data_IF_392248151407
#
_entry.id   IF_392248151407
#
_cell.length_a   1.000
_cell.length_b   1.000
_cell.length_c   1.000
_cell.angle_alpha   90.00
_cell.angle_beta   90.00
_cell.angle_gamma   90.00
#
_symmetry.space_group_name_H-M   'P 1'
#
loop_
_entity.id
_entity.type
_entity.pdbx_description
1 polymer ?
#
# COMPACT_ATOMS: atom_id res chain seq x y z
N UNK A 1 -45.14 22.77 -6.39
CA UNK A 1 -44.92 21.77 -6.19
C UNK A 1 -43.23 20.97 -6.21
N UNK A 2 -42.50 21.93 -6.07
CA UNK A 2 -40.62 21.70 -6.38
C UNK A 2 -39.73 21.57 -5.54
N UNK A 3 -40.95 21.53 -3.86
CA UNK A 3 -39.54 21.34 -2.75
C UNK A 3 -38.92 19.61 -2.51
N UNK A 4 -39.26 18.32 -3.32
CA UNK A 4 -39.33 17.41 -2.65
C UNK A 4 -38.52 16.64 -3.03
N UNK A 5 -38.92 16.60 -4.59
CA UNK A 5 -36.99 16.14 -4.88
C UNK A 5 -36.10 16.23 -5.10
N UNK A 6 -35.39 18.28 -4.70
CA UNK A 6 -34.11 18.54 -4.65
C UNK A 6 -33.68 18.38 -3.56
N UNK A 7 -34.66 17.96 -2.03
CA UNK A 7 -34.37 18.18 -0.80
C UNK A 7 -33.92 16.35 -1.08
N UNK A 8 -34.40 15.27 -1.55
CA UNK A 8 -34.12 13.95 -1.28
C UNK A 8 -32.88 13.82 -1.96
N UNK A 9 -32.68 14.62 -3.46
CA UNK A 9 -31.19 15.18 -4.41
C UNK A 9 -30.01 15.18 -3.32
N UNK A 10 -30.42 16.27 -2.54
CA UNK A 10 -29.12 16.72 -1.73
C UNK A 10 -28.90 16.17 -0.76
N UNK A 11 -30.44 15.27 0.57
CA UNK A 11 -30.01 14.30 1.02
C UNK A 11 -29.17 13.06 0.58
N UNK A 12 -29.39 12.54 -0.48
CA UNK A 12 -28.50 12.03 -1.38
C UNK A 12 -27.12 11.85 -1.31
N UNK A 13 -27.01 13.24 -2.14
CA UNK A 13 -25.58 13.57 -2.27
C UNK A 13 -24.75 13.99 -0.64
N UNK A 14 -25.63 14.24 -0.18
CA UNK A 14 -24.68 14.73 1.25
C UNK A 14 -24.61 13.21 2.06
N UNK A 15 -25.47 12.12 1.88
CA UNK A 15 -25.07 10.65 2.39
C UNK A 15 -24.29 9.77 1.36
N UNK A 16 -23.88 10.49 0.33
CA UNK A 16 -22.97 9.67 -0.33
C UNK A 16 -21.29 10.48 -0.32
N UNK A 17 -21.61 11.90 -0.05
CA UNK A 17 -20.25 12.59 0.79
C UNK A 17 -19.82 12.00 1.99
N UNK A 18 -20.91 11.74 2.97
CA UNK A 18 -20.39 11.14 4.20
C UNK A 18 -19.94 10.33 4.45
N UNK A 19 -20.37 9.09 3.52
CA UNK A 19 -19.91 7.96 3.07
C UNK A 19 -18.62 7.78 2.33
N UNK A 20 -18.08 9.35 2.15
CA UNK A 20 -16.71 9.51 1.28
C UNK A 20 -15.97 10.11 2.24
N UNK A 21 -15.74 10.18 3.89
CA UNK A 21 -14.67 10.02 4.52
C UNK A 21 -14.50 8.53 5.06
N UNK A 22 -13.48 8.36 4.02
CA UNK A 22 -12.69 6.71 3.71
C UNK A 22 -11.74 7.28 4.79
N UNK A 23 -12.05 6.16 5.65
CA UNK A 23 -10.57 6.15 7.31
C UNK A 23 -9.44 6.09 6.52
N UNK A 24 -8.70 7.04 7.07
CA UNK A 24 -6.84 7.02 6.50
C UNK A 24 -6.53 5.58 6.71
N UNK A 25 -6.53 5.06 7.29
CA UNK A 25 -6.19 3.38 7.85
C UNK A 25 -7.07 2.86 6.75
N UNK A 26 -8.39 2.57 6.39
CA UNK A 26 -8.70 2.09 5.61
C UNK A 26 -8.13 1.89 4.23
N UNK A 27 -7.84 3.38 3.80
CA UNK A 27 -7.97 3.98 2.54
C UNK A 27 -6.63 3.58 2.68
N UNK A 28 -5.22 3.74 3.19
CA UNK A 28 -4.06 3.12 3.18
C UNK A 28 -4.10 1.76 3.29
N UNK A 29 -4.53 1.12 3.75
CA UNK A 29 -4.47 -0.49 3.44
C UNK A 29 -5.38 -0.71 1.98
N UNK A 30 -6.33 -0.33 1.89
CA UNK A 30 -6.18 -0.22 0.02
C UNK A 30 -5.40 -0.14 -0.68
N UNK A 31 -5.00 1.05 -0.69
CA UNK A 31 -3.82 1.52 -1.38
C UNK A 31 -2.51 0.43 -1.69
N UNK A 32 -2.00 0.12 -0.35
CA UNK A 32 -1.37 -0.61 -0.13
C UNK A 32 -1.78 -2.17 -1.07
N UNK A 33 -2.76 -2.83 -1.02
CA UNK A 33 -3.42 -3.95 -1.16
C UNK A 33 -3.74 -3.19 -2.91
N UNK A 34 -3.57 -2.66 -3.60
CA UNK A 34 -3.88 -2.15 -5.40
C UNK A 34 -2.10 -1.74 -5.32
N UNK A 35 -1.70 -1.65 -4.74
CA UNK A 35 0.14 -1.36 -5.33
C UNK A 35 0.83 -2.99 -5.35
N UNK A 36 0.06 -3.65 -4.29
CA UNK A 36 0.67 -5.15 -4.30
C UNK A 36 -0.33 -5.93 -4.33
N UNK A 37 -1.34 -6.29 -5.43
CA UNK A 37 -2.44 -7.52 -5.49
C UNK A 37 -1.77 -7.95 -6.67
N UNK A 38 -1.75 -9.21 -7.10
CA UNK A 38 -1.34 -9.99 -7.94
C UNK A 38 -1.94 -9.89 -9.15
N UNK A 39 -0.85 -9.13 -10.05
CA UNK A 39 -0.89 -8.57 -11.43
C UNK A 39 -1.40 -10.13 -12.58
N UNK A 40 -2.39 -9.43 -13.61
CA UNK A 40 -2.36 -10.73 -14.52
C UNK A 40 -1.40 -11.01 -14.80
N UNK A 41 -0.65 -9.92 -15.61
CA UNK A 41 0.61 -9.82 -16.05
C UNK A 41 2.11 -9.55 -14.86
N UNK A 42 3.56 -10.73 -15.25
CA UNK A 42 4.47 -10.32 -14.66
C UNK A 42 4.77 -8.77 -14.72
N UNK A 43 5.31 -8.34 -13.63
CA UNK A 43 6.18 -6.94 -13.37
C UNK A 43 6.73 -7.39 -12.68
N UNK A 44 8.09 -6.41 -12.57
CA UNK A 44 9.31 -6.35 -12.26
C UNK A 44 9.48 -5.78 -11.08
N UNK A 45 8.84 -4.82 -11.40
CA UNK A 45 8.47 -2.93 -10.02
C UNK A 45 7.01 -2.93 -10.10
N UNK A 46 6.87 -2.25 -8.88
CA UNK A 46 5.92 -1.57 -8.32
C UNK A 46 5.35 -0.57 -9.18
N UNK A 47 4.13 -0.21 -9.63
CA UNK A 47 3.46 1.01 -10.08
C UNK A 47 3.41 2.28 -9.36
N UNK A 48 4.27 3.57 -10.53
CA UNK A 48 4.39 4.50 -9.38
C UNK A 48 3.10 4.94 -9.34
N UNK A 49 2.13 4.97 -10.27
CA UNK A 49 0.51 5.07 -9.81
C UNK A 49 0.24 4.81 -8.63
N UNK A 50 0.34 3.72 -8.25
CA UNK A 50 -0.16 2.52 -7.20
C UNK A 50 0.50 3.18 -6.34
N UNK A 51 1.56 3.79 -6.29
CA UNK A 51 2.39 4.35 -4.93
C UNK A 51 1.85 5.54 -4.76
N UNK A 52 1.56 6.56 -5.51
CA UNK A 52 1.10 7.69 -5.15
C UNK A 52 0.47 8.10 -3.88
N UNK A 53 -1.05 7.24 -4.12
CA UNK A 53 -2.15 7.21 -2.60
C UNK A 53 -1.56 7.04 -1.40
N UNK A 54 -0.43 6.14 -1.56
CA UNK A 54 0.58 5.78 -0.10
C UNK A 54 1.22 6.60 0.45
N UNK A 55 2.19 7.39 -0.53
CA UNK A 55 3.03 8.27 -0.76
C UNK A 55 2.02 9.63 0.00
N UNK A 56 1.21 9.89 -0.64
CA UNK A 56 0.30 11.23 -0.08
C UNK A 56 -0.11 11.32 1.37
N UNK A 57 -0.70 9.45 1.41
CA UNK A 57 -1.10 9.68 2.76
C UNK A 57 -0.58 9.97 3.47
N UNK A 58 0.53 8.75 3.81
CA UNK A 58 1.95 9.18 4.78
C UNK A 58 2.27 10.38 5.11
N UNK A 59 2.63 11.17 4.13
CA UNK A 59 2.87 12.20 3.50
C UNK A 59 1.71 13.59 4.54
N UNK A 60 0.34 13.49 4.47
CA UNK A 60 -0.41 13.62 5.33
C UNK A 60 -0.52 13.79 6.43
N UNK A 61 -0.27 12.53 7.23
CA UNK A 61 -0.30 12.18 8.00
C UNK A 61 0.87 11.32 8.48
N UNK A 62 2.18 11.57 9.02
CA UNK A 62 3.50 10.72 9.36
C UNK A 62 2.75 9.58 10.79
N UNK A 63 2.10 9.69 11.09
CA UNK A 63 1.66 8.61 12.38
C UNK A 63 0.84 7.42 11.42
N UNK A 64 0.49 7.59 10.31
CA UNK A 64 0.19 6.13 9.37
C UNK A 64 1.36 5.37 9.09
N UNK A 65 2.59 5.91 9.33
CA UNK A 65 4.05 5.58 8.73
C UNK A 65 4.27 4.20 9.41
N UNK A 66 4.23 3.70 11.17
CA UNK A 66 4.07 2.82 11.64
C UNK A 66 3.39 1.44 11.14
N UNK A 67 2.04 1.83 10.66
CA UNK A 67 0.88 1.38 10.11
C UNK A 67 1.20 0.85 8.42
N UNK A 68 1.64 1.49 8.04
CA UNK A 68 2.09 1.39 6.38
C UNK A 68 3.10 0.11 6.26
N UNK A 69 4.15 0.61 7.06
CA UNK A 69 5.04 -0.37 7.13
C UNK A 69 4.47 -1.99 7.66
N UNK A 70 3.92 -2.38 9.07
CA UNK A 70 2.80 -2.91 9.25
C UNK A 70 2.49 -3.60 8.12
N UNK A 71 1.15 -3.09 7.41
CA UNK A 71 0.50 -3.51 6.13
C UNK A 71 1.80 -4.13 5.27
N UNK A 72 2.92 -3.66 4.71
CA UNK A 72 3.74 -3.81 4.02
C UNK A 72 4.48 -5.34 4.32
N UNK A 73 4.50 -5.65 5.55
CA UNK A 73 5.27 -6.63 6.20
C UNK A 73 4.13 -8.08 6.18
N UNK A 74 2.88 -7.73 5.70
CA UNK A 74 1.89 -8.82 5.85
C UNK A 74 1.75 -8.89 4.62
N UNK A 75 1.84 -8.13 3.17
CA UNK A 75 2.74 -8.42 2.02
C UNK A 75 3.26 -8.98 1.93
N UNK A 76 4.56 -9.00 2.34
CA UNK A 76 5.57 -9.46 2.15
C UNK A 76 6.16 -11.04 2.81
N UNK A 77 4.89 -11.64 3.45
CA UNK A 77 4.58 -12.48 4.32
C UNK A 77 3.78 -13.80 3.27
N UNK A 78 2.95 -13.04 1.97
CA UNK A 78 2.10 -13.85 1.23
C UNK A 78 3.07 -15.07 0.35
N UNK A 79 2.38 -16.42 -0.45
CA UNK A 79 2.74 -17.04 -0.51
C UNK A 79 3.12 -16.37 -2.18
N UNK A 80 2.40 -15.77 -2.56
CA UNK A 80 2.76 -15.24 -4.20
C UNK A 80 3.65 -14.08 -4.40
N UNK A 81 4.80 -14.79 -5.08
CA UNK A 81 6.28 -14.42 -5.07
C UNK A 81 6.31 -12.92 -5.77
N UNK A 82 5.25 -12.20 -6.91
CA UNK A 82 4.78 -11.23 -7.15
C UNK A 82 4.31 -10.27 -6.10
N UNK A 83 3.14 -11.01 -5.35
CA UNK A 83 3.19 -9.83 -4.23
C UNK A 83 3.78 -9.31 -3.49
N UNK A 84 5.08 -10.35 -3.05
CA UNK A 84 6.19 -9.93 -2.20
C UNK A 84 7.39 -9.33 -2.92
N UNK A 85 7.66 -9.06 -4.31
CA UNK A 85 8.28 -8.09 -4.53
C UNK A 85 7.86 -7.18 -5.30
N UNK A 86 6.10 -6.62 -4.93
CA UNK A 86 5.63 -5.48 -5.49
C UNK A 86 5.70 -4.79 -3.50
N UNK A 87 5.44 -5.25 -2.70
CA UNK A 87 5.94 -4.71 -1.32
C UNK A 87 7.17 -4.66 -1.09
N UNK A 88 7.81 -5.31 -1.40
CA UNK A 88 9.21 -5.02 -1.37
C UNK A 88 9.75 -3.53 -2.09
N UNK A 89 9.43 -3.55 -3.46
CA UNK A 89 9.27 -2.52 -4.16
C UNK A 89 8.21 -1.06 -3.48
N UNK A 90 7.20 -1.27 -3.00
CA UNK A 90 6.58 -0.15 -1.77
C UNK A 90 7.19 0.21 -0.76
N UNK A 91 8.13 -0.92 -0.25
CA UNK A 91 9.20 -0.55 1.15
C UNK A 91 10.59 0.40 0.42
N UNK A 92 10.78 -0.17 -0.44
CA UNK A 92 12.40 0.69 -0.73
C UNK A 92 11.42 2.30 -1.39
N UNK A 93 10.75 2.12 -2.06
CA UNK A 93 9.92 3.94 -2.21
C UNK A 93 9.56 4.48 -1.55
N UNK A 94 9.00 4.20 0.26
CA UNK A 94 8.99 4.98 1.04
C UNK A 94 9.86 5.02 1.77
N UNK A 95 11.21 4.31 1.78
CA UNK A 95 12.28 4.49 2.76
C UNK A 95 13.05 5.65 1.76
N UNK A 96 13.05 5.07 0.63
CA UNK A 96 13.59 6.73 -0.17
C UNK A 96 13.47 8.29 0.12
N UNK A 97 12.21 8.49 0.48
CA UNK A 97 11.54 9.45 0.60
C UNK A 97 11.31 9.77 2.50
N UNK A 98 11.21 8.87 3.17
CA UNK A 98 11.01 9.62 4.66
C UNK A 98 11.88 8.84 5.62
N UNK A 99 12.38 9.72 6.56
CA UNK A 99 13.57 9.07 7.25
C UNK A 99 12.82 8.34 8.21
N UNK A 100 11.71 9.08 9.00
CA UNK A 100 11.02 8.22 9.83
C UNK A 100 10.12 6.66 9.58
N UNK A 101 10.26 6.38 7.90
CA UNK A 101 10.30 5.07 7.54
C UNK A 101 11.37 4.18 7.38
N UNK A 102 12.55 5.35 7.33
CA UNK A 102 14.03 4.11 7.05
C UNK A 102 14.73 3.56 8.53
N UNK A 103 13.87 4.63 9.58
CA UNK A 103 14.43 4.56 11.04
C UNK A 103 13.17 2.67 11.26
N UNK A 104 12.32 2.48 10.77
CA UNK A 104 11.71 1.17 11.02
C UNK A 104 11.82 -0.12 9.92
N UNK A 105 11.97 0.35 8.85
CA UNK A 105 12.94 -0.63 7.72
C UNK A 105 14.63 -0.93 8.27
N UNK A 106 15.58 -0.32 9.37
CA UNK A 106 16.39 -0.73 9.88
C UNK A 106 16.51 -1.21 11.10
N UNK A 107 15.36 -0.84 11.43
CA UNK A 107 15.38 -1.59 13.32
C UNK A 107 14.37 -2.98 12.78
N UNK A 108 13.61 -2.96 11.39
CA UNK A 108 13.63 -4.47 10.75
C UNK A 108 14.21 -5.28 10.14
N UNK A 109 15.28 -4.87 9.54
CA UNK A 109 16.47 -5.45 8.47
C UNK A 109 16.56 -6.86 8.70
N UNK A 110 16.70 -7.10 9.75
CA UNK A 110 16.63 -8.96 9.62
C UNK A 110 15.47 -9.69 9.24
N UNK A 111 14.34 -9.08 9.42
CA UNK A 111 12.79 -9.44 8.69
C UNK A 111 12.90 -9.36 7.07
N UNK A 112 13.60 -8.25 6.68
CA UNK A 112 13.10 -7.70 5.60
C UNK A 112 14.36 -8.56 4.47
N UNK A 113 15.55 -8.79 5.33
CA UNK A 113 16.63 -9.17 4.48
C UNK A 113 15.62 -10.87 4.57
N UNK A 114 15.29 -11.75 5.36
CA UNK A 114 14.56 -12.89 5.33
C UNK A 114 13.26 -13.18 3.87
N UNK A 115 12.69 -11.94 3.86
CA UNK A 115 11.70 -11.92 2.92
C UNK A 115 12.42 -11.29 1.51
N UNK A 116 13.94 -10.61 1.59
CA UNK A 116 14.50 -10.47 -0.14
C UNK A 116 14.87 -11.39 -0.16
N UNK A 117 15.47 -11.09 -1.79
CA UNK A 117 15.74 -12.31 -2.67
C UNK A 117 17.11 -12.73 -1.96
N UNK A 118 16.93 -14.52 -2.21
CA UNK A 118 18.16 -14.78 -2.13
C UNK A 118 18.34 -15.35 -0.12
N UNK A 119 17.86 -15.06 0.38
CA UNK A 119 17.82 -15.46 1.67
C UNK A 119 16.92 -16.99 2.28
N UNK A 120 15.70 -16.68 1.80
CA UNK A 120 14.75 -17.68 1.78
C UNK A 120 14.50 -18.59 0.20
N UNK A 121 15.11 -19.67 0.25
CA UNK A 121 15.38 -20.77 -1.13
C UNK A 121 13.68 -21.17 -1.29
N UNK A 122 13.19 -21.88 -0.13
CA UNK A 122 11.61 -22.32 -0.21
C UNK A 122 10.48 -21.36 -0.54
N UNK A 123 11.05 -19.55 -0.76
CA UNK A 123 10.12 -19.06 -0.87
C UNK A 123 10.63 -18.15 -2.00
N UNK A 124 10.93 -18.85 -3.22
CA UNK A 124 11.94 -17.41 -4.33
C UNK A 124 10.95 -16.00 -4.41
N UNK A 125 11.49 -15.18 -4.64
CA UNK A 125 11.02 -14.09 -5.49
C UNK A 125 10.67 -14.70 -7.03
N UNK A 126 10.17 -13.80 -7.96
CA UNK A 126 10.27 -13.88 -8.72
C UNK A 126 11.69 -13.95 -9.90
N UNK A 127 12.30 -14.74 -10.73
CA UNK A 127 13.23 -14.61 -11.37
C UNK A 127 12.82 -13.07 -12.25
N UNK A 128 14.55 -12.46 -12.43
CA UNK A 128 14.77 -11.42 -13.04
C UNK A 128 14.27 -11.86 -14.45
N UNK A 129 13.62 -10.67 -15.37
CA UNK A 129 13.15 -10.19 -16.38
C UNK A 129 14.76 -10.54 -17.28
N UNK A 130 14.18 -11.81 -18.50
CA UNK A 130 14.73 -12.24 -19.19
C UNK A 130 15.04 -11.21 -20.20
#
# INVERSE_FOLDING_TARGET
MENIRTLNNRQRKRKRAEKKVTDPLEALGQAIYEATKAPKTFRSSVDEDALKPIKVLVKKNQSLIPTAHRYIKDRLQRENSQVRLLALGCHAALAERSGAYRALALADLPFLLDHAAGTAPARPLPPPDR
#
